data_IF_765838585122
#
_entry.id   IF_765838585122
#
_cell.length_a   1.000
_cell.length_b   1.000
_cell.length_c   1.000
_cell.angle_alpha   90.00
_cell.angle_beta   90.00
_cell.angle_gamma   90.00
#
_symmetry.space_group_name_H-M   'P 1'
#
loop_
_entity.id
_entity.type
_entity.pdbx_description
1 polymer ?
#
# COMPACT_ATOMS: atom_id res chain seq x y z
N UNK A 1 12.36 23.05 -22.22
CA UNK A 1 13.40 23.84 -21.30
C UNK A 1 12.31 24.21 -20.58
N UNK A 2 11.24 25.38 -20.66
CA UNK A 2 10.34 25.92 -19.85
C UNK A 2 9.89 24.80 -18.64
N UNK A 3 9.43 23.79 -18.70
CA UNK A 3 8.47 23.28 -18.04
C UNK A 3 9.31 22.82 -16.41
N UNK A 4 10.26 22.71 -16.62
CA UNK A 4 11.20 22.67 -15.16
C UNK A 4 11.51 23.65 -14.52
N UNK A 5 11.30 25.10 -14.83
CA UNK A 5 11.10 25.72 -13.79
C UNK A 5 10.22 26.36 -13.35
N UNK A 6 9.01 25.76 -13.79
CA UNK A 6 7.86 25.78 -12.77
C UNK A 6 7.63 24.97 -11.93
N UNK A 7 8.17 23.81 -11.67
CA UNK A 7 8.55 23.05 -10.81
C UNK A 7 9.79 23.51 -9.60
N UNK A 8 10.66 24.01 -10.09
CA UNK A 8 11.53 24.39 -9.08
C UNK A 8 11.05 25.67 -8.77
N UNK A 9 10.24 26.96 -9.53
CA UNK A 9 9.27 28.10 -8.61
C UNK A 9 8.03 27.17 -7.74
N UNK A 10 7.66 25.99 -7.91
CA UNK A 10 6.38 25.40 -6.76
C UNK A 10 7.20 24.93 -5.69
N UNK A 11 8.86 24.58 -6.02
CA UNK A 11 9.14 24.35 -4.55
C UNK A 11 9.63 25.22 -4.13
N UNK A 12 10.37 26.65 -4.20
CA UNK A 12 10.74 27.65 -3.80
C UNK A 12 9.14 28.41 -3.39
N UNK A 13 8.14 27.71 -3.38
CA UNK A 13 6.89 28.59 -2.88
C UNK A 13 6.54 28.17 -1.98
N UNK A 14 7.00 26.60 -1.30
CA UNK A 14 6.92 25.91 -0.12
C UNK A 14 7.88 27.03 1.17
N UNK A 15 7.46 28.01 1.76
CA UNK A 15 7.78 28.72 2.68
C UNK A 15 8.40 27.94 3.76
N UNK A 16 9.24 27.14 4.12
CA UNK A 16 9.85 26.73 5.31
C UNK A 16 9.67 27.82 6.27
N UNK A 17 8.26 27.84 6.55
CA UNK A 17 8.14 28.38 8.15
C UNK A 17 7.79 27.98 9.45
N UNK A 18 8.34 27.30 10.16
CA UNK A 18 8.09 26.57 11.39
C UNK A 18 7.81 24.96 10.82
N UNK A 19 8.32 23.70 10.01
CA UNK A 19 7.84 22.78 10.02
C UNK A 19 8.30 22.05 10.65
N UNK A 20 7.61 21.14 11.11
CA UNK A 20 8.08 20.25 12.09
C UNK A 20 8.54 18.94 10.97
N UNK A 21 9.94 18.36 10.85
CA UNK A 21 9.76 17.08 9.95
C UNK A 21 10.33 15.97 11.12
N UNK A 22 9.75 14.96 11.04
CA UNK A 22 9.72 13.59 11.79
C UNK A 22 10.02 12.69 10.94
N UNK A 23 10.96 11.72 10.92
CA UNK A 23 11.02 10.29 10.80
C UNK A 23 10.41 9.40 11.30
N UNK A 24 9.71 8.05 10.79
CA UNK A 24 8.74 7.66 11.46
C UNK A 24 8.98 6.60 10.74
N UNK A 25 10.09 5.50 11.58
CA UNK A 25 10.21 3.98 11.35
C UNK A 25 8.75 3.07 11.51
N UNK A 26 8.34 2.29 10.59
CA UNK A 26 6.90 1.84 10.90
C UNK A 26 7.38 0.23 10.58
N UNK A 27 6.49 -0.44 11.31
CA UNK A 27 6.27 -1.92 11.72
C UNK A 27 4.54 -2.32 11.70
N UNK A 28 3.65 -3.43 10.96
CA UNK A 28 2.47 -3.77 11.15
C UNK A 28 2.44 -4.88 10.68
N UNK A 29 1.02 -4.94 10.49
CA UNK A 29 0.07 -6.20 10.29
C UNK A 29 -0.71 -5.90 8.96
N UNK A 30 -1.10 -6.71 7.73
CA UNK A 30 -1.84 -6.82 6.76
C UNK A 30 -2.27 -7.37 6.98
N UNK A 31 -3.81 -6.87 6.49
CA UNK A 31 -4.95 -8.08 6.29
C UNK A 31 -5.14 -7.72 4.06
N UNK A 32 -4.51 -8.61 3.83
CA UNK A 32 -4.38 -8.70 2.06
C UNK A 32 -5.45 -9.89 1.46
N UNK A 33 -6.06 -8.76 0.58
CA UNK A 33 -7.39 -9.76 -0.59
C UNK A 33 -7.61 -9.45 -1.88
N UNK A 34 -7.77 -10.31 -3.12
CA UNK A 34 -7.95 -9.93 -4.09
C UNK A 34 -9.54 -9.68 -4.37
N UNK A 35 -10.25 -8.38 -4.84
CA UNK A 35 -11.38 -8.23 -4.97
C UNK A 35 -12.08 -9.22 -6.23
N UNK A 36 -13.24 -9.58 -6.19
CA UNK A 36 -13.77 -10.26 -7.41
C UNK A 36 -13.11 -11.46 -7.43
N UNK A 37 -12.52 -11.99 -6.87
CA UNK A 37 -11.95 -13.38 -6.63
C UNK A 37 -13.04 -14.37 -6.16
N UNK A 38 -12.99 -15.37 -7.06
CA UNK A 38 -13.83 -16.85 -6.42
C UNK A 38 -13.74 -16.98 -5.00
N UNK A 39 -15.02 -18.03 -4.45
CA UNK A 39 -15.77 -17.99 -3.17
C UNK A 39 -14.23 -18.88 -2.41
N UNK A 40 -13.40 -19.31 -2.90
CA UNK A 40 -12.29 -20.07 -2.39
C UNK A 40 -10.66 -19.18 -2.24
N UNK A 41 -11.22 -18.28 -2.41
CA UNK A 41 -9.77 -16.68 -1.76
C UNK A 41 -10.08 -16.14 -0.19
N UNK A 42 -9.39 -16.56 0.50
CA UNK A 42 -9.21 -16.15 1.80
C UNK A 42 -7.88 -15.04 1.76
N UNK A 43 -8.58 -14.03 2.89
CA UNK A 43 -7.89 -13.36 3.43
C UNK A 43 -6.22 -13.61 3.86
N UNK A 44 -5.64 -13.23 3.54
CA UNK A 44 -3.83 -13.64 4.08
C UNK A 44 -3.31 -13.00 4.99
N UNK A 45 -3.21 -13.22 5.81
CA UNK A 45 -1.84 -12.34 6.79
C UNK A 45 -1.07 -12.20 6.18
N UNK A 46 -0.26 -10.54 6.44
CA UNK A 46 1.12 -10.03 6.45
C UNK A 46 1.55 -9.42 7.07
N UNK A 47 3.08 -8.56 6.55
CA UNK A 47 3.48 -7.98 7.77
C UNK A 47 4.27 -7.26 6.76
N UNK A 48 4.48 -5.82 7.29
CA UNK A 48 4.90 -4.66 6.63
C UNK A 48 6.03 -4.18 7.59
N UNK A 49 7.24 -3.75 7.18
CA UNK A 49 7.87 -3.07 7.58
C UNK A 49 8.55 -1.39 6.83
N UNK A 50 9.00 -0.52 7.27
CA UNK A 50 9.46 0.51 6.39
C UNK A 50 9.70 1.86 7.15
N UNK A 51 9.78 3.01 6.07
CA UNK A 51 9.88 4.76 7.17
C UNK A 51 9.61 5.88 6.31
N UNK A 52 8.66 6.31 7.13
CA UNK A 52 8.12 7.99 6.56
C UNK A 52 9.02 8.60 7.02
N UNK A 53 8.45 9.78 6.35
CA UNK A 53 8.64 11.16 6.16
C UNK A 53 7.82 12.28 6.55
N UNK A 54 7.66 12.66 7.80
CA UNK A 54 6.44 13.51 7.40
C UNK A 54 6.92 14.91 7.89
N UNK A 55 5.72 15.97 7.06
CA UNK A 55 6.15 17.06 7.39
C UNK A 55 4.88 17.68 7.58
N UNK A 56 4.59 18.35 8.86
CA UNK A 56 3.53 19.15 9.35
C UNK A 56 3.67 20.29 9.56
N UNK A 57 2.27 21.09 9.26
CA UNK A 57 2.45 22.81 9.01
C UNK A 57 1.15 22.88 10.04
N UNK A 58 1.61 23.59 10.99
CA UNK A 58 0.19 24.29 11.83
C UNK A 58 -0.27 23.48 12.48
N UNK A 59 0.46 22.78 13.38
CA UNK A 59 -0.01 21.59 14.20
C UNK A 59 -1.00 20.67 13.71
N UNK A 60 -1.43 21.10 12.36
CA UNK A 60 -3.48 20.07 12.34
C UNK A 60 -3.13 19.42 11.20
N UNK A 61 -2.55 20.02 9.87
CA UNK A 61 -2.39 19.33 8.60
C UNK A 61 -0.81 18.95 8.46
N UNK A 62 -0.58 17.85 7.75
CA UNK A 62 0.72 17.40 7.26
C UNK A 62 0.74 16.55 5.71
N UNK A 63 1.47 16.64 5.47
CA UNK A 63 1.90 15.33 4.38
C UNK A 63 3.02 14.77 4.48
N UNK A 64 3.23 13.22 4.16
CA UNK A 64 4.02 12.50 4.26
C UNK A 64 4.27 11.82 2.96
N UNK A 65 5.51 11.01 3.22
CA UNK A 65 5.53 9.78 1.65
C UNK A 65 6.94 8.57 2.61
N UNK A 66 6.37 7.76 2.66
CA UNK A 66 7.18 6.32 2.70
C UNK A 66 7.58 5.70 1.55
N UNK A 67 8.46 4.62 2.31
CA UNK A 67 8.65 3.60 1.38
C UNK A 67 8.41 2.19 2.86
N UNK A 68 7.76 1.32 2.35
CA UNK A 68 6.94 -0.18 3.10
C UNK A 68 7.79 -0.87 2.00
N UNK A 69 8.45 -1.90 2.76
CA UNK A 69 8.38 -3.56 2.52
C UNK A 69 6.92 -4.53 3.13
N UNK A 70 6.32 -4.95 1.56
CA UNK A 70 4.95 -5.59 2.24
C UNK A 70 4.78 -6.90 1.89
N UNK A 71 4.85 -8.39 2.51
CA UNK A 71 4.64 -9.08 2.74
C UNK A 71 3.17 -9.54 2.57
N UNK A 72 2.94 -10.02 1.07
CA UNK A 72 1.32 -9.67 0.94
C UNK A 72 1.29 -11.39 0.13
N UNK A 73 -0.08 -11.50 -0.36
CA UNK A 73 -0.34 -12.71 -0.95
C UNK A 73 -2.09 -13.22 -0.97
N UNK A 74 -1.91 -14.63 -1.81
CA UNK A 74 -2.95 -14.97 -1.12
C UNK A 74 -3.07 -16.62 -1.01
N UNK A 75 -3.96 -16.46 -0.21
CA UNK A 75 -3.95 -18.63 -0.01
C UNK A 75 -5.21 -18.59 -0.46
N UNK A 76 -4.92 -20.05 -1.70
CA UNK A 76 -6.00 -20.76 -2.12
C UNK A 76 -6.63 -22.30 -1.53
N UNK A 77 -7.65 -22.34 -0.92
CA UNK A 77 -7.55 -23.68 -0.22
C UNK A 77 -9.03 -24.11 -1.07
N UNK A 78 -8.63 -25.29 -0.99
CA UNK A 78 -9.87 -26.39 -1.88
C UNK A 78 -10.11 -27.85 -1.04
N UNK A 79 -11.19 -28.44 -0.83
CA UNK A 79 -11.07 -30.09 -0.60
C UNK A 79 -9.65 -30.87 -0.81
N UNK A 80 -9.19 -30.33 -1.85
CA UNK A 80 -7.87 -31.34 -2.13
C UNK A 80 -6.90 -30.68 -2.28
N UNK A 81 -6.56 -29.31 -2.31
CA UNK A 81 -5.39 -28.17 -2.65
C UNK A 81 -5.55 -27.42 -1.99
N UNK A 82 -4.43 -27.11 -1.52
CA UNK A 82 -3.85 -26.20 -0.88
C UNK A 82 -2.76 -25.28 -0.86
N UNK A 83 -2.49 -23.91 -2.00
CA UNK A 83 -1.27 -23.13 -1.91
C UNK A 83 -1.48 -21.72 -1.72
N UNK A 84 -0.07 -21.57 -1.66
CA UNK A 84 -0.22 -20.33 -0.79
C UNK A 84 0.50 -19.34 -2.05
N UNK A 85 0.13 -18.48 -2.64
CA UNK A 85 0.74 -17.50 -3.65
C UNK A 85 1.62 -16.27 -2.81
N UNK A 86 2.67 -15.99 -2.79
CA UNK A 86 3.18 -14.73 -2.45
C UNK A 86 3.41 -13.60 -3.08
N UNK A 87 3.20 -12.85 -2.70
CA UNK A 87 3.73 -11.38 -3.33
C UNK A 87 4.25 -10.29 -2.61
N UNK A 88 5.20 -10.02 -3.00
CA UNK A 88 5.90 -8.97 -1.90
C UNK A 88 6.09 -7.85 -2.77
N UNK A 89 5.81 -6.28 -2.14
CA UNK A 89 5.49 -5.08 -2.29
C UNK A 89 6.62 -4.47 -1.94
N UNK A 90 7.21 -3.75 -2.70
CA UNK A 90 7.85 -2.36 -2.49
C UNK A 90 7.07 -1.46 -2.49
N UNK A 91 6.12 -0.37 -1.48
CA UNK A 91 5.17 0.17 -1.91
C UNK A 91 5.76 2.13 -1.41
N UNK A 92 5.58 2.68 -1.80
CA UNK A 92 5.37 4.27 -1.77
C UNK A 92 4.30 4.66 -1.63
N UNK A 93 3.76 5.19 -0.40
CA UNK A 93 2.86 6.01 -0.04
C UNK A 93 3.03 7.33 -0.11
N UNK A 94 1.98 8.11 -0.36
CA UNK A 94 1.91 9.53 -0.39
C UNK A 94 0.98 10.00 -0.03
N UNK A 95 0.62 10.91 1.32
CA UNK A 95 -0.43 10.76 1.93
C UNK A 95 -0.55 12.77 2.42
N UNK A 96 -1.82 13.16 2.59
CA UNK A 96 -2.01 13.96 2.94
C UNK A 96 -2.81 13.55 4.96
N UNK A 97 -1.81 14.20 5.25
CA UNK A 97 -2.53 14.40 7.01
C UNK A 97 -3.22 15.20 8.14
N UNK A 98 -4.45 14.93 8.33
CA UNK A 98 -4.83 15.60 9.28
C UNK A 98 -4.90 15.73 10.78
N UNK A 99 -5.17 16.05 11.61
CA UNK A 99 -5.69 15.61 13.02
C UNK A 99 -6.40 16.99 13.21
N UNK A 100 -7.89 15.69 13.89
CA UNK A 100 -8.81 15.74 13.88
C UNK A 100 -9.05 16.98 15.24
N UNK A 101 -8.52 16.06 16.44
CA UNK A 101 -8.46 16.35 18.06
C UNK A 101 -7.51 15.87 18.60
N UNK A 102 -6.45 16.29 18.96
CA UNK A 102 -4.83 15.89 19.92
C UNK A 102 -4.72 15.22 18.73
N UNK A 103 -4.19 13.90 19.53
CA UNK A 103 -3.02 13.29 18.73
C UNK A 103 -4.10 12.04 17.16
N UNK A 104 -5.23 12.57 17.32
CA UNK A 104 -5.87 11.75 16.75
C UNK A 104 -6.16 12.27 15.16
N UNK A 105 -5.98 11.35 14.19
CA UNK A 105 -5.36 11.60 12.88
C UNK A 105 -6.26 10.79 11.83
N UNK A 106 -6.62 11.46 10.62
CA UNK A 106 -6.61 11.34 9.58
C UNK A 106 -5.76 11.01 8.52
N UNK A 107 -6.15 10.52 7.37
CA UNK A 107 -5.28 10.35 6.11
C UNK A 107 -5.50 9.63 5.02
N UNK A 108 -4.91 10.25 3.81
CA UNK A 108 -5.63 9.89 2.35
C UNK A 108 -4.56 10.24 1.48
N UNK A 109 -3.84 9.19 0.82
CA UNK A 109 -3.42 9.51 -0.20
C UNK A 109 -3.42 8.25 -1.34
N UNK A 110 -2.25 8.40 -2.41
CA UNK A 110 -2.36 7.70 -3.48
C UNK A 110 -0.65 6.40 -2.92
N UNK A 111 -0.62 5.49 -3.01
CA UNK A 111 0.68 4.24 -2.60
C UNK A 111 0.84 3.94 -4.54
N UNK A 112 2.06 3.96 -4.25
CA UNK A 112 2.99 3.41 -5.86
C UNK A 112 2.88 1.48 -5.52
N UNK A 113 2.87 0.72 -5.77
CA UNK A 113 3.47 -0.32 -5.30
C UNK A 113 4.14 -1.17 -6.25
N UNK A 114 5.59 -1.55 -6.18
CA UNK A 114 6.16 -2.69 -7.37
C UNK A 114 6.40 -4.09 -6.39
N UNK A 115 6.01 -5.04 -7.15
CA UNK A 115 6.07 -6.03 -6.99
C UNK A 115 7.31 -6.99 -6.96
N UNK A 116 8.11 -7.06 -5.97
CA UNK A 116 9.39 -7.81 -6.24
C UNK A 116 9.98 -8.59 -5.84
N UNK A 117 8.83 -10.03 -5.32
CA UNK A 117 8.65 -11.15 -5.14
C UNK A 117 7.69 -11.93 -5.40
N UNK A 118 7.59 -13.00 -6.46
CA UNK A 118 6.14 -13.78 -6.71
C UNK A 118 6.81 -15.21 -6.67
N UNK A 119 6.10 -15.85 -6.07
CA UNK A 119 6.26 -17.54 -5.78
C UNK A 119 5.04 -18.03 -5.87
N UNK A 120 4.65 -18.71 -6.64
CA UNK A 120 3.24 -19.90 -6.26
C UNK A 120 3.40 -20.94 -5.30
N UNK A 121 4.43 -21.23 -5.20
CA UNK A 121 4.38 -22.40 -4.16
C UNK A 121 4.19 -23.68 -5.30
N UNK A 122 4.25 -23.34 -6.28
CA UNK A 122 4.14 -24.55 -7.20
C UNK A 122 5.07 -25.21 -8.10
N UNK A 123 5.81 -26.72 -7.77
CA UNK A 123 6.83 -27.10 -8.12
C UNK A 123 6.59 -27.63 -9.86
N UNK A 124 6.07 -27.29 -11.07
CA UNK A 124 5.51 -27.30 -11.98
C UNK A 124 5.95 -26.14 -12.87
N UNK A 125 6.63 -26.81 -14.00
CA UNK A 125 7.55 -25.95 -14.93
C UNK A 125 6.33 -25.36 -16.10
N UNK A 126 4.98 -25.39 -15.98
CA UNK A 126 4.38 -24.53 -16.66
C UNK A 126 4.07 -23.43 -16.76
N UNK A 127 4.64 -21.98 -17.53
CA UNK A 127 4.42 -21.01 -17.53
C UNK A 127 3.58 -20.40 -16.38
N UNK A 128 4.17 -19.92 -15.07
CA UNK A 128 3.19 -19.47 -13.93
C UNK A 128 2.67 -18.34 -14.79
N UNK A 129 1.03 -18.69 -13.87
CA UNK A 129 0.20 -17.36 -14.10
C UNK A 129 0.49 -16.16 -13.61
N UNK A 130 1.70 -15.82 -12.56
CA UNK A 130 2.38 -15.00 -12.01
C UNK A 130 2.82 -13.87 -13.41
N UNK A 131 3.62 -14.62 -14.32
CA UNK A 131 4.37 -13.80 -15.51
C UNK A 131 3.07 -12.72 -16.20
N UNK A 132 1.77 -13.32 -16.26
CA UNK A 132 0.24 -12.39 -16.27
C UNK A 132 -0.04 -11.35 -15.29
N UNK A 133 0.78 -11.56 -13.67
CA UNK A 133 0.48 -10.35 -13.09
C UNK A 133 0.82 -9.39 -13.39
N UNK A 134 0.41 -8.13 -13.00
CA UNK A 134 1.07 -6.43 -13.42
C UNK A 134 2.48 -6.31 -11.96
N UNK A 135 3.34 -6.27 -12.43
CA UNK A 135 4.44 -5.68 -11.71
C UNK A 135 3.94 -4.34 -10.67
N UNK A 136 3.48 -3.39 -11.13
CA UNK A 136 3.17 -2.62 -11.10
C UNK A 136 1.77 -2.18 -10.36
N UNK A 137 1.52 -1.53 -9.07
CA UNK A 137 0.02 -1.45 -8.65
C UNK A 137 -0.23 -0.04 -7.84
N UNK A 138 -1.41 0.03 -8.08
CA UNK A 138 -1.33 1.92 -7.80
C UNK A 138 -2.46 1.47 -7.23
N UNK A 139 -2.89 2.31 -5.80
CA UNK A 139 -4.47 2.28 -4.64
C UNK A 139 -4.10 3.68 -3.92
N UNK A 140 -5.44 3.59 -3.48
CA UNK A 140 -5.83 4.79 -2.30
C UNK A 140 -5.58 4.34 -1.05
N UNK A 141 -5.08 4.94 -0.80
CA UNK A 141 -5.37 4.49 1.13
C UNK A 141 -5.92 5.65 1.51
N UNK A 142 -6.90 4.95 3.02
CA UNK A 142 -7.28 5.83 3.51
C UNK A 142 -7.19 5.20 5.09
N UNK A 143 -7.11 6.32 6.26
CA UNK A 143 -6.54 5.63 7.66
C UNK A 143 -7.17 6.91 8.07
N UNK A 144 -7.27 6.48 9.99
CA UNK A 144 -6.79 7.18 10.93
C UNK A 144 -5.96 6.43 12.06
N UNK A 145 -5.48 7.56 13.07
CA UNK A 145 -4.97 6.76 13.77
C UNK A 145 -4.39 7.83 15.25
N UNK A 146 -3.66 7.59 16.18
CA UNK A 146 -3.68 7.93 16.78
C UNK A 146 -2.00 8.46 17.28
N UNK A 147 -1.75 9.71 17.38
CA UNK A 147 0.03 10.10 17.85
C UNK A 147 -0.11 10.48 19.70
N UNK A 148 0.72 9.67 19.82
CA UNK A 148 0.84 10.26 21.09
C UNK A 148 2.28 11.41 21.07
N UNK A 149 2.11 12.13 22.36
CA UNK A 149 3.06 13.46 22.80
C UNK A 149 4.41 12.64 22.70
N UNK A 150 5.10 11.93 23.18
CA UNK A 150 5.96 11.24 23.05
C UNK A 150 6.82 10.91 21.46
N UNK A 151 5.62 10.57 20.81
CA UNK A 151 6.09 10.47 19.34
C UNK A 151 5.84 9.03 18.62
N UNK A 152 5.30 8.62 19.52
CA UNK A 152 4.60 6.68 18.84
C UNK A 152 3.26 7.01 18.15
N UNK A 153 3.15 6.39 16.95
CA UNK A 153 1.82 6.17 16.27
C UNK A 153 0.92 5.01 16.54
N UNK A 154 -0.01 5.19 16.63
CA UNK A 154 -0.64 3.71 15.88
C UNK A 154 -1.59 4.38 14.56
N UNK A 155 -1.82 3.26 13.61
CA UNK A 155 -2.81 3.58 12.54
C UNK A 155 -3.14 1.93 12.09
N UNK A 156 -4.74 2.48 11.25
CA UNK A 156 -5.24 1.69 10.66
C UNK A 156 -5.66 2.24 9.59
N UNK A 157 -5.54 1.39 8.29
CA UNK A 157 -5.58 1.77 6.96
C UNK A 157 -6.33 1.23 6.15
N UNK A 158 -6.74 1.61 4.98
CA UNK A 158 -7.12 0.44 3.57
C UNK A 158 -7.14 1.15 2.96
N UNK A 159 -6.33 0.33 2.16
CA UNK A 159 -5.84 0.61 0.55
C UNK A 159 -6.80 -0.09 -0.59
N UNK A 160 -6.94 0.28 -1.38
CA UNK A 160 -7.56 0.38 -2.50
C UNK A 160 -7.05 0.37 -4.09
N UNK A 161 -6.82 -1.10 -4.71
CA UNK A 161 -5.78 -0.86 -5.89
C UNK A 161 -7.10 -0.44 -6.72
N UNK A 162 -6.05 0.29 -7.44
CA UNK A 162 -7.55 1.35 -8.61
C UNK A 162 -6.71 0.23 -10.17
N UNK A 163 -5.96 -0.61 -9.91
CA UNK A 163 -5.54 -0.98 -11.30
C UNK A 163 -5.25 -2.55 -11.34
N UNK A 164 -6.05 -3.15 -12.20
CA UNK A 164 -6.03 -4.63 -12.27
C UNK A 164 -4.91 -5.66 -12.61
N UNK A 165 -5.12 -6.33 -11.57
CA UNK A 165 -3.75 -6.99 -10.50
C UNK A 165 -3.13 -8.06 -11.95
N UNK A 166 -3.74 -8.00 -12.92
CA UNK A 166 -4.06 -9.26 -14.22
C UNK A 166 -3.63 -8.27 -15.58
N UNK A 167 -2.69 -8.78 -16.21
CA UNK A 167 -2.04 -7.78 -17.57
C UNK A 167 -2.86 -8.87 -18.40
N UNK A 168 -2.99 -9.92 -18.61
CA UNK A 168 -4.05 -10.74 -19.36
C UNK A 168 -4.76 -11.70 -18.38
N UNK A 169 -5.89 -11.77 -18.77
CA UNK A 169 -6.57 -13.02 -18.15
C UNK A 169 -6.23 -14.18 -19.30
N UNK A 170 -6.14 -15.69 -18.09
CA UNK A 170 -6.09 -17.11 -18.83
C UNK A 170 -7.13 -17.11 -19.53
N UNK A 171 -7.45 -17.54 -20.29
CA UNK A 171 -8.62 -17.57 -21.64
C UNK A 171 -10.08 -18.31 -20.75
N UNK A 172 -9.80 -19.21 -19.82
CA UNK A 172 -10.92 -19.54 -19.40
C UNK A 172 -11.46 -18.43 -18.27
N UNK A 173 -10.93 -17.43 -17.65
CA UNK A 173 -10.94 -16.51 -16.87
C UNK A 173 -11.53 -15.49 -17.54
N UNK A 174 -12.30 -15.14 -18.47
CA UNK A 174 -12.35 -14.25 -19.38
C UNK A 174 -13.86 -13.36 -18.80
N UNK A 175 -14.58 -13.61 -18.30
CA UNK A 175 -16.15 -13.66 -17.88
C UNK A 175 -15.80 -12.75 -16.24
N UNK A 176 -14.43 -13.18 -15.59
CA UNK A 176 -14.60 -12.59 -14.33
C UNK A 176 -14.18 -11.23 -14.02
N UNK A 177 -15.08 -10.29 -13.78
CA UNK A 177 -14.66 -8.97 -13.73
C UNK A 177 -13.28 -8.33 -13.64
N UNK A 178 -12.50 -7.56 -13.57
CA UNK A 178 -11.42 -6.58 -13.31
C UNK A 178 -10.95 -6.89 -11.47
N UNK A 179 -9.80 -7.41 -11.44
CA UNK A 179 -9.72 -8.14 -9.93
C UNK A 179 -8.36 -6.54 -9.24
N UNK A 180 -8.78 -6.20 -8.09
CA UNK A 180 -8.63 -5.19 -7.22
C UNK A 180 -7.48 -5.90 -6.07
N UNK A 181 -6.44 -5.40 -5.33
CA UNK A 181 -5.80 -5.48 -4.46
C UNK A 181 -6.93 -4.58 -3.70
N UNK A 182 -6.87 -5.57 -2.13
CA UNK A 182 -7.92 -4.71 -1.27
C UNK A 182 -6.72 -4.64 0.28
N UNK A 183 -6.58 -4.24 0.83
CA UNK A 183 -5.29 -4.18 1.49
C UNK A 183 -5.75 -3.47 3.17
N UNK A 184 -6.00 -4.50 3.74
CA UNK A 184 -6.20 -3.64 5.49
C UNK A 184 -4.51 -3.74 6.47
N UNK A 185 -3.98 -2.64 7.07
CA UNK A 185 -3.23 -2.44 7.67
C UNK A 185 -3.25 -1.75 8.81
N UNK A 186 -2.43 -2.15 10.03
CA UNK A 186 -2.23 -1.25 11.68
C UNK A 186 -1.02 -1.57 11.20
N UNK A 187 -0.48 -0.21 11.60
CA UNK A 187 1.11 0.29 11.62
C UNK A 187 1.50 0.92 13.25
N UNK A 188 2.12 0.09 13.76
CA UNK A 188 3.00 1.26 14.40
C UNK A 188 4.20 2.04 13.98
N UNK A 189 4.14 2.95 14.61
CA UNK A 189 5.52 3.90 14.16
C UNK A 189 5.71 4.65 15.62
#
# INVERSE_FOLDING_TARGET
MKKWYAILLLLSALKVSAQEISFIPEVGLGLSNITNSDNNSKVRPGFNIGMGMEVIWNERVGMGIGVNYLVLGNRFTTDYISYTTKLDYVSIPVYAKGYVYKGLFVFVGPQFGFNVVRDDGRDYDELSDLDKMRKFDFSIGVGIGYQWDFGLQLSASHNLGLIDVWKKYPDEWSSSGKKYNSIFQFNVG
#
